data_IF_784122931561
#
_entry.id   IF_784122931561
#
_cell.length_a   1.000
_cell.length_b   1.000
_cell.length_c   1.000
_cell.angle_alpha   90.00
_cell.angle_beta   90.00
_cell.angle_gamma   90.00
#
_symmetry.space_group_name_H-M   'P 1'
#
loop_
_entity.id
_entity.type
_entity.pdbx_description
1 polymer ?
#
# COMPACT_ATOMS: atom_id res chain seq x y z
N UNK A 1 4.67 -14.16 5.39
CA UNK A 1 4.04 -12.33 5.22
C UNK A 1 2.34 -12.41 5.79
N UNK A 2 2.50 -13.02 7.15
CA UNK A 2 1.39 -12.57 8.06
C UNK A 2 1.51 -11.29 8.68
N UNK A 3 0.67 -10.01 7.96
CA UNK A 3 0.14 -9.16 8.94
C UNK A 3 1.14 -8.01 8.18
N UNK A 4 1.08 -7.99 6.91
CA UNK A 4 1.16 -6.97 5.80
C UNK A 4 0.06 -5.58 6.15
N UNK A 5 0.41 -4.44 6.53
CA UNK A 5 -0.74 -3.57 7.45
C UNK A 5 -1.27 -3.02 6.07
N UNK A 6 -0.83 -3.39 4.88
CA UNK A 6 -1.68 -2.37 3.47
C UNK A 6 -3.01 -3.47 2.91
N UNK A 7 -2.88 -4.62 3.03
CA UNK A 7 -4.01 -5.64 3.13
C UNK A 7 -5.55 -5.27 3.54
N UNK A 8 -5.33 -5.25 5.43
CA UNK A 8 -6.52 -4.69 5.79
C UNK A 8 -6.76 -2.83 5.81
N UNK A 9 -5.88 -2.21 5.21
CA UNK A 9 -6.54 -0.62 4.45
C UNK A 9 -6.60 -0.87 3.29
N UNK A 10 -6.34 -1.47 2.54
CA UNK A 10 -6.74 -1.78 1.10
C UNK A 10 -8.47 -2.11 1.27
N UNK A 11 -8.65 -3.23 2.17
CA UNK A 11 -10.14 -3.67 2.07
C UNK A 11 -10.96 -2.89 2.42
N UNK A 12 -10.56 -1.91 3.56
CA UNK A 12 -11.22 -0.78 3.69
C UNK A 12 -11.18 0.56 3.56
N UNK A 13 -10.44 0.82 2.45
CA UNK A 13 -10.40 1.78 1.49
C UNK A 13 -11.70 1.29 0.05
N UNK A 14 -11.38 0.17 0.02
CA UNK A 14 -12.06 -0.36 -1.19
C UNK A 14 -13.49 -0.36 -0.23
N UNK A 15 -14.06 -0.84 0.56
CA UNK A 15 -15.22 -0.62 0.87
C UNK A 15 -15.77 0.50 1.39
N UNK A 16 -15.02 1.21 1.90
CA UNK A 16 -15.14 2.55 2.01
C UNK A 16 -15.46 3.70 0.53
N UNK A 17 -14.79 3.59 -0.52
CA UNK A 17 -15.31 4.16 -1.88
C UNK A 17 -16.66 3.29 -2.34
N UNK A 18 -16.68 1.84 -1.69
CA UNK A 18 -18.25 1.52 -2.16
C UNK A 18 -19.26 1.45 -1.08
N UNK A 19 -19.08 1.94 -0.28
CA UNK A 19 -20.11 2.99 0.36
C UNK A 19 -20.16 4.30 0.02
N UNK A 20 -19.26 4.72 -0.78
CA UNK A 20 -19.52 6.02 -1.00
C UNK A 20 -20.04 6.42 -2.26
N UNK A 21 -20.17 5.50 -3.13
CA UNK A 21 -21.02 4.72 -4.59
C UNK A 21 -22.57 4.44 -3.94
N UNK A 22 -22.59 3.56 -3.11
CA UNK A 22 -23.53 2.99 -2.66
C UNK A 22 -24.93 4.26 -2.21
N UNK A 23 -24.04 5.65 -1.17
CA UNK A 23 -24.43 6.92 -1.29
C UNK A 23 -25.01 7.49 -2.65
N UNK A 24 -24.15 7.73 -3.62
CA UNK A 24 -24.59 8.21 -4.53
C UNK A 24 -25.50 7.75 -5.44
N UNK A 25 -26.32 6.30 -5.52
CA UNK A 25 -27.25 5.90 -5.32
C UNK A 25 -28.63 5.71 -4.70
N UNK A 26 -27.94 6.29 -3.27
CA UNK A 26 -29.44 5.42 -2.50
C UNK A 26 -29.62 6.79 -1.43
N UNK A 27 -28.77 8.01 -1.64
CA UNK A 27 -28.88 9.49 -1.17
C UNK A 27 -29.09 9.36 0.50
N UNK A 28 -28.95 7.81 0.53
CA UNK A 28 -28.63 7.71 2.26
C UNK A 28 -27.32 8.08 3.13
N UNK A 29 -27.03 9.38 4.25
CA UNK A 29 -25.88 9.76 4.72
C UNK A 29 -25.43 8.95 5.64
N UNK A 30 -26.20 7.59 5.79
CA UNK A 30 -25.31 6.08 6.67
C UNK A 30 -24.84 6.01 5.99
N UNK A 31 -24.72 6.01 4.76
CA UNK A 31 -23.56 5.37 3.90
C UNK A 31 -22.07 5.95 3.88
N UNK A 32 -22.38 7.62 3.80
CA UNK A 32 -21.11 8.22 4.09
C UNK A 32 -20.54 8.09 5.56
N UNK A 33 -21.05 8.10 6.43
CA UNK A 33 -21.03 7.48 7.93
C UNK A 33 -19.98 6.01 8.05
N UNK A 34 -20.98 5.17 6.98
CA UNK A 34 -19.63 4.13 7.21
C UNK A 34 -18.65 4.45 6.41
N UNK A 35 -18.59 5.60 4.97
CA UNK A 35 -17.17 5.80 4.47
C UNK A 35 -16.27 6.05 5.22
N UNK A 36 -16.80 7.35 6.09
CA UNK A 36 -15.66 7.77 6.62
C UNK A 36 -15.10 7.12 8.38
N UNK A 37 -16.13 5.96 8.77
CA UNK A 37 -15.47 5.09 9.69
C UNK A 37 -14.14 4.41 8.97
N UNK A 38 -14.72 3.78 7.95
CA UNK A 38 -14.08 2.58 7.22
C UNK A 38 -12.38 3.61 6.66
N UNK A 39 -12.80 4.87 5.83
CA UNK A 39 -11.26 6.15 5.82
C UNK A 39 -10.72 6.24 7.01
N UNK A 40 -10.90 6.27 8.36
CA UNK A 40 -10.43 6.49 9.48
C UNK A 40 -9.64 5.29 9.91
N UNK A 41 -10.03 3.84 9.70
CA UNK A 41 -9.98 2.43 10.25
C UNK A 41 -8.78 2.34 9.07
N UNK A 42 -8.79 2.80 7.59
CA UNK A 42 -7.78 2.68 6.69
C UNK A 42 -6.44 3.75 7.33
N UNK A 43 -6.77 5.24 7.69
CA UNK A 43 -5.70 5.51 8.20
C UNK A 43 -5.18 5.40 9.41
N UNK A 44 -5.81 4.18 10.39
CA UNK A 44 -5.45 3.63 11.39
C UNK A 44 -4.17 2.53 11.00
N UNK A 45 -4.23 1.65 9.95
CA UNK A 45 -3.55 0.85 9.69
C UNK A 45 -2.61 1.74 8.58
N UNK A 46 -2.52 2.61 7.82
CA UNK A 46 -1.86 3.25 6.76
C UNK A 46 -2.17 4.65 6.57
N UNK A 47 -1.74 5.74 7.75
CA UNK A 47 -2.13 7.09 7.26
C UNK A 47 -2.21 7.75 5.64
N UNK A 48 -0.85 7.03 4.81
CA UNK A 48 -0.96 8.01 3.75
C UNK A 48 -2.15 6.97 2.85
N UNK A 49 -2.55 6.00 3.09
CA UNK A 49 -4.03 4.64 2.35
C UNK A 49 -4.88 5.25 3.03
N UNK A 50 -5.23 5.85 3.82
CA UNK A 50 -5.96 6.79 4.46
C UNK A 50 -6.27 8.15 3.71
N UNK A 51 -5.23 8.73 3.26
CA UNK A 51 -5.55 10.15 3.10
C UNK A 51 -5.72 9.93 1.07
N UNK A 52 -5.35 8.99 0.74
CA UNK A 52 -5.82 8.72 -0.47
C UNK A 52 -7.39 8.32 -0.67
N UNK A 53 -7.76 7.53 0.14
CA UNK A 53 -9.04 7.11 0.49
C UNK A 53 -10.17 8.43 0.62
N UNK A 54 -9.49 9.27 1.73
CA UNK A 54 -10.26 10.67 2.12
C UNK A 54 -10.55 11.55 0.87
N UNK A 55 -9.25 11.57 -0.49
CA UNK A 55 -9.48 12.50 -1.44
C UNK A 55 -10.16 11.70 -2.65
N UNK A 56 -10.26 10.18 -2.52
CA UNK A 56 -11.38 9.80 -3.58
C UNK A 56 -12.76 9.93 -3.31
N UNK A 57 -13.11 9.87 -1.75
CA UNK A 57 -14.06 9.88 -1.48
C UNK A 57 -14.60 11.50 -1.99
N UNK A 58 -13.80 12.33 -1.68
CA UNK A 58 -13.93 13.75 -2.02
C UNK A 58 -14.15 13.95 -3.52
N UNK A 59 -13.73 13.39 -4.44
CA UNK A 59 -13.66 13.50 -5.97
C UNK A 59 -15.11 12.97 -6.32
N UNK A 60 -15.60 11.75 -5.51
CA UNK A 60 -17.01 11.09 -5.90
C UNK A 60 -17.82 12.41 -5.49
N UNK A 61 -17.86 13.05 -4.27
CA UNK A 61 -19.09 13.97 -4.15
C UNK A 61 -18.77 15.13 -4.84
N UNK A 62 -17.45 15.79 -5.00
CA UNK A 62 -17.33 16.98 -5.38
C UNK A 62 -18.00 16.35 -7.17
N UNK A 63 -17.14 15.68 -7.74
CA UNK A 63 -18.50 15.03 -9.24
C UNK A 63 -19.70 14.82 -9.30
N UNK A 64 -20.31 14.34 -8.34
CA UNK A 64 -22.03 13.83 -8.11
C UNK A 64 -22.46 16.00 -7.79
N UNK A 65 -21.66 16.82 -7.72
CA UNK A 65 -22.04 17.89 -6.73
C UNK A 65 -21.98 18.97 -8.39
N UNK A 66 -21.00 19.08 -9.03
CA UNK A 66 -20.69 19.51 -10.38
C UNK A 66 -21.37 18.82 -11.59
N UNK A 67 -21.72 17.48 -11.51
CA UNK A 67 -22.30 16.78 -12.37
C UNK A 67 -23.90 15.87 -12.11
N UNK A 68 -24.51 16.60 -11.06
CA UNK A 68 -25.37 16.11 -10.77
C UNK A 68 -26.50 14.88 -12.08
N UNK A 69 -26.62 13.68 -11.33
CA UNK A 69 -26.91 12.80 -12.76
C UNK A 69 -28.62 12.92 -12.49
N UNK A 70 -29.16 13.36 -11.74
CA UNK A 70 -30.85 14.28 -11.98
C UNK A 70 -31.31 15.30 -11.38
N UNK A 71 -31.86 16.27 -12.78
CA UNK A 71 -32.28 17.49 -12.01
C UNK A 71 -31.46 18.60 -12.33
N UNK A 72 -32.35 19.98 -12.35
CA UNK A 72 -31.92 21.23 -11.84
C UNK A 72 -32.30 21.38 -10.53
N UNK A 73 -31.31 21.03 -9.15
CA UNK A 73 -31.39 21.31 -8.08
C UNK A 73 -30.67 22.69 -8.06
N UNK A 74 -30.97 23.37 -7.46
CA UNK A 74 -30.51 24.61 -7.54
C UNK A 74 -29.59 25.05 -6.32
N UNK A 75 -28.25 25.61 -6.78
CA UNK A 75 -27.00 25.53 -6.39
C UNK A 75 -26.64 25.69 -4.97
N UNK A 76 -27.73 26.85 -3.83
CA UNK A 76 -27.71 26.80 -2.93
C UNK A 76 -27.90 25.20 -2.22
N UNK A 77 -29.06 24.49 -2.79
CA UNK A 77 -29.38 22.99 -2.16
C UNK A 77 -28.16 22.33 -2.59
N UNK A 78 -28.04 21.97 -3.99
CA UNK A 78 -26.51 21.40 -4.02
C UNK A 78 -25.74 21.17 -3.25
N UNK A 79 -25.13 22.63 -2.60
CA UNK A 79 -24.07 23.44 -1.92
C UNK A 79 -23.86 22.51 -0.66
N UNK A 80 -25.66 22.92 0.07
CA UNK A 80 -25.64 22.43 1.39
C UNK A 80 -26.17 20.55 1.12
N UNK A 81 -26.39 20.19 0.52
CA UNK A 81 -26.02 18.65 0.31
C UNK A 81 -25.23 18.21 0.38
N UNK A 82 -23.51 19.09 -0.63
CA UNK A 82 -22.15 18.57 -0.23
C UNK A 82 -21.85 18.88 1.05
N UNK A 83 -21.86 19.73 1.59
CA UNK A 83 -21.24 20.48 3.29
C UNK A 83 -21.90 19.04 4.03
N UNK A 84 -23.26 18.40 4.16
CA UNK A 84 -23.99 17.62 4.60
C UNK A 84 -23.48 15.92 4.44
N UNK A 85 -22.53 16.12 3.02
CA UNK A 85 -21.86 14.63 2.74
C UNK A 85 -20.25 14.56 3.12
N UNK A 86 -20.30 16.10 2.93
CA UNK A 86 -18.56 15.79 3.50
C UNK A 86 -18.56 15.70 4.71
N UNK A 87 -19.79 16.76 5.79
CA UNK A 87 -19.26 16.13 7.18
C UNK A 87 -19.58 14.67 7.42
N UNK A 88 -20.78 13.77 6.70
CA UNK A 88 -20.98 12.49 7.12
C UNK A 88 -19.91 11.86 6.55
N UNK A 89 -19.24 12.11 5.88
CA UNK A 89 -17.56 11.10 5.45
C UNK A 89 -16.47 11.31 6.82
N UNK A 90 -16.59 13.26 6.40
CA UNK A 90 -15.72 13.71 7.47
C UNK A 90 -15.53 13.58 8.65
N UNK A 91 -16.17 13.43 9.28
CA UNK A 91 -16.57 13.78 11.06
C UNK A 91 -16.12 12.68 11.21
N UNK A 92 -16.72 11.16 11.05
CA UNK A 92 -16.54 10.06 11.72
C UNK A 92 -14.68 9.67 11.67
N UNK A 93 -14.42 10.13 10.11
CA UNK A 93 -13.01 9.78 9.90
C UNK A 93 -12.12 10.31 10.49
N UNK A 94 -12.17 11.93 10.65
CA UNK A 94 -11.58 12.90 11.62
C UNK A 94 -11.12 12.57 13.05
N UNK A 95 -12.59 12.03 13.64
CA UNK A 95 -12.61 11.36 14.82
C UNK A 95 -12.01 10.35 15.39
N UNK A 96 -12.26 9.32 14.37
CA UNK A 96 -10.81 7.79 14.51
C UNK A 96 -9.70 8.70 14.37
N UNK A 97 -8.80 9.43 13.69
CA UNK A 97 -8.18 9.77 13.22
C UNK A 97 -7.23 10.48 14.58
N UNK A 98 -7.74 11.45 15.01
CA UNK A 98 -7.42 12.40 15.94
C UNK A 98 -7.98 11.61 17.34
N UNK A 99 -8.65 10.14 17.50
CA UNK A 99 -8.25 9.00 18.59
C UNK A 99 -7.24 8.73 18.57
N UNK A 100 -6.77 7.84 17.57
CA UNK A 100 -5.91 7.06 17.62
C UNK A 100 -4.02 7.92 17.75
N UNK A 101 -4.19 8.68 16.96
CA UNK A 101 -3.00 9.44 16.63
C UNK A 101 -2.46 10.78 17.29
N UNK A 102 -3.68 11.38 18.37
CA UNK A 102 -3.97 11.74 19.56
C UNK A 102 -3.50 10.87 20.61
N UNK A 103 -4.12 9.99 20.68
CA UNK A 103 -3.43 8.79 22.13
C UNK A 103 -2.27 8.41 21.62
N UNK A 104 -1.51 8.21 20.18
CA UNK A 104 0.26 8.27 19.91
C UNK A 104 0.96 9.30 20.29
N UNK A 105 0.66 10.18 19.55
CA UNK A 105 1.16 11.89 19.88
C UNK A 105 1.02 12.00 21.49
N UNK A 106 -0.16 11.75 22.37
CA UNK A 106 0.09 12.27 23.38
C UNK A 106 1.37 10.96 24.62
N UNK A 107 1.03 9.60 24.07
CA UNK A 107 2.54 8.94 24.56
C UNK A 107 3.84 8.97 23.97
N UNK A 108 4.06 8.88 22.54
CA UNK A 108 5.20 9.34 22.18
C UNK A 108 5.76 10.57 21.97
N UNK A 109 5.33 11.51 22.46
CA UNK A 109 5.71 13.00 21.75
C UNK A 109 4.53 13.10 20.10
N UNK A 110 4.37 14.64 20.30
CA UNK A 110 3.77 14.57 18.89
C UNK A 110 5.08 14.53 17.91
N UNK A 111 6.06 15.59 18.20
CA UNK A 111 7.36 15.71 17.32
C UNK A 111 7.83 14.79 16.96
N UNK A 112 7.99 13.69 17.67
CA UNK A 112 8.63 12.22 17.17
C UNK A 112 7.71 11.55 16.47
N UNK A 113 6.45 11.55 16.31
CA UNK A 113 4.96 11.25 15.30
C UNK A 113 4.69 11.61 13.76
N UNK A 114 4.94 13.07 13.94
CA UNK A 114 5.15 13.88 13.19
C UNK A 114 6.27 13.43 12.31
N UNK A 115 7.62 13.33 12.89
CA UNK A 115 8.91 12.98 12.04
C UNK A 115 9.10 11.09 11.82
N UNK A 116 8.75 10.51 12.58
CA UNK A 116 8.29 9.18 11.87
C UNK A 116 7.23 8.92 10.78
N UNK A 117 6.06 9.08 10.91
CA UNK A 117 4.85 9.02 10.24
C UNK A 117 4.86 9.97 8.91
N UNK A 118 5.43 11.15 8.84
CA UNK A 118 4.79 11.99 7.90
C UNK A 118 5.99 13.01 7.02
N UNK A 119 7.15 13.04 8.20
CA UNK A 119 8.65 13.76 7.57
C UNK A 119 9.55 12.39 6.77
N UNK A 120 9.55 11.85 7.45
CA UNK A 120 10.80 10.40 7.01
C UNK A 120 10.23 9.93 5.98
N UNK A 121 8.89 9.67 5.99
CA UNK A 121 8.60 8.82 4.59
C UNK A 121 8.44 9.61 3.37
N UNK A 122 8.53 10.87 3.25
CA UNK A 122 8.05 11.78 2.23
C UNK A 122 9.55 12.59 2.01
N UNK A 123 10.32 12.19 2.82
CA UNK A 123 11.56 13.03 2.42
C UNK A 123 12.65 11.55 2.34
N UNK A 124 13.35 11.48 3.46
CA UNK A 124 14.46 10.38 3.74
C UNK A 124 14.36 9.06 3.51
N UNK A 125 13.08 8.28 3.74
CA UNK A 125 13.10 6.87 3.58
C UNK A 125 13.35 7.02 1.84
N UNK A 126 12.47 8.00 0.50
CA UNK A 126 12.55 7.41 -0.49
C UNK A 126 14.16 7.89 -0.85
N UNK A 127 15.01 9.13 -0.56
CA UNK A 127 16.08 9.02 -0.55
C UNK A 127 17.36 8.36 -0.55
N UNK A 128 16.90 7.50 0.16
CA UNK A 128 17.74 6.28 0.87
C UNK A 128 17.24 4.86 0.67
N UNK A 129 16.37 4.77 0.41
CA UNK A 129 15.43 3.16 -0.40
C UNK A 129 14.77 3.18 -1.22
N UNK A 130 15.10 4.22 -2.12
CA UNK A 130 14.55 4.25 -3.58
C UNK A 130 15.24 2.84 -4.46
N UNK A 131 14.44 2.24 -5.08
CA UNK A 131 15.06 1.33 -6.09
C UNK A 131 14.98 2.20 -7.64
N UNK A 132 15.56 1.97 -8.47
CA UNK A 132 15.58 2.31 -9.63
C UNK A 132 14.70 2.11 -10.48
N UNK A 133 13.60 2.80 -11.24
CA UNK A 133 12.78 2.44 -12.13
C UNK A 133 12.96 1.96 -13.39
N UNK A 134 12.06 0.56 -13.97
CA UNK A 134 12.31 0.75 -15.25
C UNK A 134 12.62 1.18 -16.16
N UNK A 135 14.13 1.40 -17.12
CA UNK A 135 13.76 2.82 -17.56
C UNK A 135 12.60 2.48 -18.96
N UNK A 136 12.19 4.14 -19.97
CA UNK A 136 11.99 3.65 -21.08
C UNK A 136 11.90 3.15 -22.11
N UNK A 137 13.13 2.73 -22.46
CA UNK A 137 13.79 1.94 -23.49
C UNK A 137 14.41 0.49 -22.42
N UNK A 138 13.72 -0.14 -22.67
CA UNK A 138 14.23 -2.23 -22.54
C UNK A 138 15.72 -1.90 -22.82
N UNK A 139 16.63 -2.53 -21.71
CA UNK A 139 17.90 -2.81 -21.67
C UNK A 139 17.95 -4.52 -22.77
N UNK A 140 17.92 -4.04 -23.80
CA UNK A 140 18.54 -5.39 -24.71
C UNK A 140 19.76 -6.46 -24.30
N UNK A 141 20.57 -5.35 -23.72
CA UNK A 141 21.89 -6.28 -22.94
C UNK A 141 21.11 -7.34 -22.45
N UNK A 142 20.27 -7.80 -21.93
CA UNK A 142 19.85 -9.40 -21.67
C UNK A 142 19.92 -10.11 -22.88
N UNK A 143 20.30 -9.73 -23.96
CA UNK A 143 20.85 -11.03 -25.06
C UNK A 143 21.93 -11.31 -24.70
N UNK A 144 23.23 -10.63 -24.63
CA UNK A 144 24.71 -10.91 -24.05
C UNK A 144 24.50 -11.24 -22.39
N UNK A 145 23.79 -11.38 -21.59
CA UNK A 145 24.15 -11.74 -20.22
C UNK A 145 24.31 -13.16 -19.73
N UNK A 146 24.78 -13.25 -18.51
CA UNK A 146 24.97 -14.81 -17.59
C UNK A 146 23.84 -14.70 -17.47
N UNK A 147 23.15 -16.55 -17.54
CA UNK A 147 22.04 -16.74 -17.19
C UNK A 147 21.17 -17.06 -18.18
N UNK A 148 19.94 -17.82 -18.05
CA UNK A 148 18.77 -18.68 -18.91
C UNK A 148 18.49 -17.06 -19.62
N UNK A 149 17.79 -17.24 -20.46
CA UNK A 149 17.14 -15.81 -21.82
C UNK A 149 15.68 -15.65 -20.61
N UNK A 150 15.21 -16.79 -20.95
CA UNK A 150 13.68 -16.91 -20.20
C UNK A 150 13.55 -16.19 -19.17
N UNK A 151 14.47 -15.67 -17.69
CA UNK A 151 14.24 -15.66 -16.74
C UNK A 151 14.36 -14.00 -16.49
N UNK A 152 15.25 -13.53 -16.92
CA UNK A 152 15.63 -12.58 -17.62
C UNK A 152 15.02 -11.94 -18.49
N UNK A 153 13.92 -12.51 -19.05
CA UNK A 153 13.14 -11.84 -20.34
C UNK A 153 11.48 -11.64 -19.59
N UNK A 154 11.19 -13.04 -18.45
CA UNK A 154 10.33 -12.60 -17.59
C UNK A 154 10.96 -11.20 -16.62
N UNK A 155 11.60 -11.24 -16.05
CA UNK A 155 12.03 -10.30 -14.78
C UNK A 155 11.59 -9.16 -15.80
N UNK A 156 12.42 -8.63 -16.72
CA UNK A 156 12.85 -7.73 -17.53
C UNK A 156 11.02 -7.21 -17.98
N UNK A 157 10.23 -8.24 -18.25
CA UNK A 157 9.24 -8.01 -18.89
C UNK A 157 7.66 -7.74 -17.99
N UNK A 158 8.21 -8.24 -16.84
CA UNK A 158 7.15 -8.51 -15.63
C UNK A 158 7.68 -7.14 -14.73
N UNK A 159 8.55 -6.66 -14.97
CA UNK A 159 8.97 -5.58 -14.22
C UNK A 159 8.46 -4.14 -15.26
N UNK A 160 8.47 -4.14 -16.92
CA UNK A 160 8.13 -2.90 -17.29
C UNK A 160 6.32 -3.39 -17.30
N UNK A 161 6.40 -4.15 -17.60
CA UNK A 161 4.15 -4.10 -17.10
C UNK A 161 3.97 -4.07 -15.99
N UNK A 162 4.48 -4.43 -14.44
CA UNK A 162 3.89 -4.37 -13.70
C UNK A 162 4.44 -2.45 -13.20
N UNK A 163 5.15 -1.90 -13.95
CA UNK A 163 5.39 -0.46 -13.61
C UNK A 163 4.66 0.54 -14.53
N UNK A 164 4.50 0.42 -15.73
CA UNK A 164 4.03 1.47 -17.02
C UNK A 164 2.55 0.91 -17.47
N UNK A 165 1.75 -0.49 -17.13
CA UNK A 165 0.65 -0.46 -17.04
C UNK A 165 -0.60 0.04 -15.72
N UNK A 166 -0.26 0.27 -14.49
CA UNK A 166 -0.90 0.93 -13.92
C UNK A 166 -0.84 3.07 -14.55
N UNK A 167 0.28 3.40 -15.07
CA UNK A 167 0.35 4.55 -15.23
C UNK A 167 -0.80 4.66 -16.35
N UNK A 168 -0.17 3.67 -17.44
CA UNK A 168 -1.04 4.07 -18.62
C UNK A 168 -2.67 4.12 -18.77
N UNK A 169 -2.45 2.67 -17.70
CA UNK A 169 -4.16 2.92 -18.01
C UNK A 169 -5.20 4.05 -16.88
N UNK A 170 -4.40 4.45 -15.67
CA UNK A 170 -4.82 5.86 -14.99
C UNK A 170 -4.62 6.87 -15.85
N UNK A 171 -3.38 7.07 -16.76
CA UNK A 171 -3.90 8.29 -18.25
C UNK A 171 -4.98 8.15 -19.26
N UNK A 172 -4.73 6.67 -19.63
CA UNK A 172 -6.29 6.68 -20.30
C UNK A 172 -7.46 6.98 -19.83
N UNK A 173 -7.85 5.78 -18.70
CA UNK A 173 -8.98 6.29 -17.71
C UNK A 173 -9.57 7.83 -17.24
N UNK A 174 -8.11 8.70 -17.25
CA UNK A 174 -8.53 9.92 -16.91
C UNK A 174 -8.42 10.96 -18.37
N UNK A 175 -8.28 10.45 -19.22
CA UNK A 175 -8.70 10.93 -20.19
C UNK A 175 -9.78 10.79 -21.01
N UNK A 176 -10.48 9.03 -20.91
CA UNK A 176 -11.94 8.78 -21.40
C UNK A 176 -13.09 10.13 -19.99
N UNK A 177 -12.45 10.21 -19.02
CA UNK A 177 -13.38 10.83 -18.22
C UNK A 177 -13.45 12.21 -18.31
N UNK A 178 -12.23 13.23 -18.92
CA UNK A 178 -12.29 14.00 -19.43
C UNK A 178 -13.21 14.46 -20.33
N UNK A 179 -13.19 13.64 -21.88
CA UNK A 179 -14.19 13.17 -23.00
C UNK A 179 -15.49 12.96 -22.22
N UNK A 180 -15.62 12.25 -21.34
CA UNK A 180 -17.13 12.13 -20.99
C UNK A 180 -17.60 13.22 -19.75
N UNK A 181 -16.91 13.91 -19.49
CA UNK A 181 -17.32 14.77 -18.65
C UNK A 181 -17.91 16.68 -19.75
N UNK A 182 -16.72 16.33 -20.62
CA UNK A 182 -16.66 17.67 -21.85
C UNK A 182 -17.95 17.47 -22.70
N UNK A 183 -18.63 15.77 -23.61
CA UNK A 183 -19.59 15.64 -23.67
C UNK A 183 -20.69 15.98 -23.00
N UNK A 184 -20.98 15.73 -21.72
CA UNK A 184 -21.63 16.08 -20.19
C UNK A 184 -22.11 17.43 -20.68
N UNK A 185 -21.38 18.40 -20.22
CA UNK A 185 -21.28 19.52 -20.32
C UNK A 185 -21.96 20.36 -21.74
N UNK A 186 -21.45 19.54 -22.67
CA UNK A 186 -22.21 20.13 -24.04
C UNK A 186 -23.63 19.71 -24.42
N UNK A 187 -24.83 19.02 -23.40
CA UNK A 187 -25.85 18.72 -23.32
C UNK A 187 -25.79 17.43 -24.52
N UNK A 188 -25.10 16.66 -24.70
CA UNK A 188 -24.95 15.30 -25.41
C UNK A 188 -24.68 14.77 -24.74
N UNK A 189 -24.70 14.08 -23.48
CA UNK A 189 -25.16 12.68 -22.90
C UNK A 189 -24.56 13.04 -21.08
N UNK A 190 -25.07 12.31 -20.14
CA UNK A 190 -25.13 12.41 -19.16
C UNK A 190 -23.57 12.35 -18.28
N UNK A 191 -23.26 12.62 -17.86
CA UNK A 191 -22.04 11.72 -16.68
C UNK A 191 -22.78 10.46 -15.83
N UNK A 192 -21.91 9.72 -15.99
CA UNK A 192 -22.29 8.20 -15.46
C UNK A 192 -22.05 8.50 -14.13
N UNK A 193 -22.85 7.60 -13.46
CA UNK A 193 -22.22 7.41 -12.00
C UNK A 193 -21.06 6.53 -12.09
N UNK A 194 -20.95 5.58 -12.84
CA UNK A 194 -20.23 5.14 -12.97
C UNK A 194 -18.46 5.71 -13.34
N UNK A 195 -18.87 6.84 -14.24
CA UNK A 195 -18.18 7.72 -14.47
C UNK A 195 -17.14 8.71 -13.14
N UNK A 196 -17.96 8.80 -12.11
CA UNK A 196 -17.65 9.27 -10.76
C UNK A 196 -16.91 8.70 -10.12
N UNK A 197 -17.28 7.39 -9.86
CA UNK A 197 -16.50 6.31 -9.20
C UNK A 197 -15.70 5.70 -9.69
N UNK A 198 -14.99 5.87 -11.07
CA UNK A 198 -13.91 5.69 -11.91
C UNK A 198 -12.37 6.95 -11.91
N UNK A 199 -13.28 7.87 -11.77
CA UNK A 199 -12.65 8.94 -11.41
C UNK A 199 -11.86 8.96 -9.81
N UNK A 200 -13.19 8.62 -8.73
CA UNK A 200 -12.56 8.02 -7.74
C UNK A 200 -11.32 6.94 -7.40
N UNK A 201 -11.14 5.97 -8.39
CA UNK A 201 -10.64 4.68 -8.30
C UNK A 201 -9.11 5.45 -8.57
N UNK A 202 -9.26 6.25 -9.94
CA UNK A 202 -8.45 6.86 -10.79
C UNK A 202 -7.16 8.02 -9.41
N UNK A 203 -7.82 8.35 -8.54
CA UNK A 203 -7.18 9.44 -7.73
C UNK A 203 -6.93 8.20 -6.54
N UNK A 204 -7.20 7.33 -6.35
CA UNK A 204 -6.86 5.82 -4.96
C UNK A 204 -6.05 5.70 -5.84
N UNK A 205 -5.89 5.16 -6.77
CA UNK A 205 -4.87 3.86 -7.31
C UNK A 205 -3.66 5.04 -7.76
N UNK A 206 -3.43 6.49 -8.49
CA UNK A 206 -2.78 7.20 -8.27
C UNK A 206 -2.01 7.23 -7.12
N UNK A 207 -2.86 7.87 -6.07
CA UNK A 207 -2.55 7.77 -4.53
C UNK A 207 -1.30 6.93 -4.01
N UNK A 208 -2.12 5.35 -4.25
CA UNK A 208 -1.53 4.22 -4.05
C UNK A 208 -0.25 3.79 -4.92
N UNK A 209 -0.03 4.15 -6.33
CA UNK A 209 1.43 4.29 -6.97
C UNK A 209 2.47 5.06 -6.43
N UNK A 210 2.03 5.75 -5.61
CA UNK A 210 3.14 6.76 -4.90
C UNK A 210 4.04 5.82 -4.03
N UNK A 211 3.38 4.79 -3.51
CA UNK A 211 4.24 4.08 -2.55
C UNK A 211 5.04 3.25 -3.65
N UNK A 212 4.76 2.57 -4.89
CA UNK A 212 5.73 2.44 -5.20
C UNK A 212 6.99 3.41 -6.15
N UNK A 213 6.43 4.59 -6.42
CA UNK A 213 7.38 5.23 -6.85
C UNK A 213 8.72 6.22 -5.68
N UNK A 214 8.26 5.67 -4.08
CA UNK A 214 9.09 5.80 -3.05
C UNK A 214 10.21 4.13 -3.12
N UNK A 215 9.93 3.43 -3.34
CA UNK A 215 10.44 2.06 -3.83
C UNK A 215 9.48 0.99 -4.61
N UNK A 216 10.54 1.01 -5.81
CA UNK A 216 9.91 -0.02 -6.69
C UNK A 216 10.35 -1.64 -6.58
N UNK A 217 9.05 -1.98 -6.32
CA UNK A 217 8.98 -4.03 -6.35
C UNK A 217 7.47 -4.41 -6.42
N UNK A 218 7.35 -5.72 -6.53
CA UNK A 218 6.00 -6.02 -6.17
C UNK A 218 5.27 -5.71 -5.28
N UNK A 219 5.79 -5.80 -4.35
CA UNK A 219 4.80 -5.83 -3.32
C UNK A 219 4.33 -3.70 -2.67
N UNK A 220 4.97 -2.81 -3.32
CA UNK A 220 4.86 -1.46 -3.42
C UNK A 220 3.96 -1.50 -4.48
N UNK A 221 3.51 -2.42 -5.64
CA UNK A 221 3.44 -1.52 -6.98
C UNK A 221 1.30 -2.63 -7.24
N UNK A 222 1.54 -3.42 -6.38
CA UNK A 222 0.19 -4.75 -6.02
C UNK A 222 -1.03 -3.74 -5.69
N UNK A 223 -1.05 -2.75 -4.75
CA UNK A 223 -1.56 -1.94 -4.28
C UNK A 223 -2.54 -1.61 -5.11
N UNK A 224 -1.71 -0.18 -6.14
CA UNK A 224 -2.01 0.35 -7.84
C UNK A 224 -2.69 -0.73 -8.30
N UNK A 225 -2.60 -2.05 -8.67
CA UNK A 225 -2.39 -2.38 -10.09
C UNK A 225 -3.81 -3.47 -9.59
N UNK A 226 -4.42 -3.52 -8.43
CA UNK A 226 -5.75 -3.96 -7.94
C UNK A 226 -6.89 -2.83 -8.19
N UNK A 227 -6.84 -1.73 -8.62
CA UNK A 227 -7.16 -0.47 -9.00
C UNK A 227 -7.70 -0.82 -10.78
N UNK A 228 -6.09 -0.70 -10.82
CA UNK A 228 -6.40 -1.00 -12.93
C UNK A 228 -6.96 -1.83 -13.73
N UNK A 229 -6.92 -3.22 -12.71
CA UNK A 229 -8.33 -4.08 -13.10
C UNK A 229 -9.81 -3.69 -13.22
N UNK A 230 -9.68 -3.35 -12.07
CA UNK A 230 -10.96 -2.44 -11.96
C UNK A 230 -11.54 -1.26 -13.04
N UNK A 231 -10.54 -0.44 -13.32
CA UNK A 231 -10.45 0.30 -13.95
C UNK A 231 -10.09 0.02 -15.26
N UNK A 232 -9.50 -1.05 -15.95
CA UNK A 232 -9.44 -1.63 -17.15
C UNK A 232 -10.94 -2.36 -17.76
N UNK A 233 -11.61 -2.99 -16.25
CA UNK A 233 -12.92 -3.13 -16.56
C UNK A 233 -14.12 -2.25 -16.60
N UNK A 234 -13.53 -0.96 -16.26
CA UNK A 234 -14.82 0.05 -16.94
C UNK A 234 -14.46 0.53 -17.63
N UNK A 235 -13.51 0.81 -18.41
CA UNK A 235 -12.86 1.10 -19.97
C UNK A 235 -13.48 -0.27 -21.03
N UNK A 236 -13.30 -1.30 -20.83
CA UNK A 236 -14.05 -2.28 -21.63
C UNK A 236 -15.76 -2.01 -22.00
N UNK A 237 -15.93 -1.79 -20.72
CA UNK A 237 -17.73 -1.52 -20.74
C UNK A 237 -17.91 -0.33 -21.73
N UNK A 238 -17.16 0.62 -21.79
CA UNK A 238 -17.24 1.84 -22.88
C UNK A 238 -17.35 1.73 -23.97
N UNK A 239 -17.06 0.35 -24.69
CA UNK A 239 -16.86 -0.26 -25.64
C UNK A 239 -18.35 -0.62 -26.16
N UNK A 240 -18.88 0.40 -27.57
CA UNK A 240 -20.06 -0.35 -28.04
C UNK A 240 -20.25 -1.61 -28.31
N UNK A 241 -21.44 -2.49 -27.97
CA UNK A 241 -21.86 -3.77 -28.40
C UNK A 241 -21.44 -3.96 -30.11
N UNK A 242 -21.36 -3.23 -30.47
CA UNK A 242 -21.54 -3.33 -32.29
C UNK A 242 -20.13 -3.48 -32.36
N UNK A 243 -18.92 -3.15 -32.33
CA UNK A 243 -17.79 -3.00 -32.09
C UNK A 243 -16.94 -3.88 -31.88
N UNK A 244 -17.66 -4.96 -30.97
CA UNK A 244 -16.82 -6.35 -30.29
C UNK A 244 -16.98 -7.57 -31.58
N UNK A 245 -17.30 -7.40 -33.03
CA UNK A 245 -17.71 -8.23 -33.77
C UNK A 245 -15.78 -7.97 -34.41
N UNK A 246 -15.36 -6.51 -34.44
CA UNK A 246 -13.98 -6.14 -34.84
C UNK A 246 -12.53 -6.75 -34.11
N UNK A 247 -11.69 -7.78 -35.66
CA UNK A 247 -10.71 -8.14 -34.66
C UNK A 247 -9.80 -6.79 -34.13
N UNK A 248 -9.39 -5.75 -34.68
CA UNK A 248 -8.93 -4.64 -34.05
C UNK A 248 -9.20 -4.23 -32.34
N UNK A 249 -10.58 -4.43 -32.27
CA UNK A 249 -11.02 -3.89 -31.04
C UNK A 249 -10.79 -4.71 -30.10
N UNK A 250 -11.42 -6.29 -30.47
CA UNK A 250 -11.14 -7.86 -29.67
C UNK A 250 -9.70 -8.25 -29.14
N UNK A 251 -8.91 -8.18 -30.10
CA UNK A 251 -7.99 -8.51 -30.27
C UNK A 251 -6.68 -7.91 -28.93
N UNK A 252 -6.88 -6.36 -28.89
CA UNK A 252 -6.26 -5.93 -27.97
C UNK A 252 -6.77 -5.41 -26.27
N UNK A 253 -7.97 -5.54 -26.43
CA UNK A 253 -9.00 -5.90 -25.43
C UNK A 253 -8.22 -7.55 -24.37
N UNK A 254 -8.49 -8.21 -25.71
CA UNK A 254 -8.31 -9.22 -24.54
C UNK A 254 -6.64 -9.53 -24.53
N UNK A 255 -5.31 -8.57 -24.94
CA UNK A 255 -4.29 -9.03 -24.71
C UNK A 255 -4.16 -7.95 -23.07
N UNK A 256 -5.01 -6.78 -23.24
CA UNK A 256 -4.85 -5.95 -21.95
C UNK A 256 -5.54 -6.55 -20.93
N UNK A 257 -6.52 -7.57 -21.12
CA UNK A 257 -7.36 -8.11 -19.84
C UNK A 257 -6.19 -9.44 -19.82
N UNK A 258 -5.36 -10.32 -20.80
CA UNK A 258 -4.44 -11.38 -20.30
C UNK A 258 -3.88 -10.96 -19.76
N UNK A 259 -2.63 -9.65 -19.76
CA UNK A 259 -1.51 -9.19 -19.25
C UNK A 259 -1.96 -9.03 -17.81
N UNK A 260 -2.37 -8.29 -17.53
CA UNK A 260 -3.08 -8.40 -15.71
C UNK A 260 -3.37 -9.61 -15.04
N UNK A 261 -4.05 -10.29 -16.18
CA UNK A 261 -4.77 -11.56 -15.42
C UNK A 261 -3.33 -12.37 -15.06
N UNK A 262 -2.20 -12.66 -15.88
CA UNK A 262 -0.76 -13.39 -15.55
C UNK A 262 -0.50 -12.94 -14.53
N UNK A 263 -0.29 -11.25 -14.77
CA UNK A 263 0.53 -10.58 -13.36
C UNK A 263 0.29 -10.97 -12.47
N UNK A 264 -1.24 -10.48 -12.00
CA UNK A 264 -1.59 -10.11 -10.83
C UNK A 264 -2.52 -11.11 -10.28
N UNK A 265 -2.99 -12.26 -11.10
CA UNK A 265 -3.78 -13.55 -10.52
C UNK A 265 -2.64 -14.51 -10.95
N UNK A 266 -2.46 -15.01 -12.22
CA UNK A 266 -1.77 -16.59 -12.63
C UNK A 266 -0.56 -16.58 -11.47
N UNK A 267 0.14 -15.87 -11.45
CA UNK A 267 2.15 -15.59 -10.69
C UNK A 267 1.84 -15.42 -9.59
N UNK A 268 0.52 -14.57 -8.72
CA UNK A 268 0.58 -14.55 -7.15
C UNK A 268 0.11 -15.53 -6.56
N UNK A 269 -0.89 -16.21 -7.43
CA UNK A 269 -1.47 -18.38 -7.06
C UNK A 269 -0.20 -19.30 -7.66
N UNK A 270 0.39 -19.05 -8.11
CA UNK A 270 1.58 -19.95 -8.51
C UNK A 270 2.62 -19.61 -7.25
N UNK A 271 3.01 -18.31 -6.84
CA UNK A 271 3.65 -18.46 -5.80
C UNK A 271 2.96 -19.01 -4.43
N UNK A 272 1.46 -18.55 -4.11
CA UNK A 272 0.69 -18.91 -3.26
C UNK A 272 0.64 -19.95 -2.92
N UNK A 273 0.45 -21.09 -3.96
CA UNK A 273 0.39 -22.83 -4.12
C UNK A 273 1.84 -22.88 -3.60
N UNK A 274 2.73 -22.74 -4.19
CA UNK A 274 4.22 -23.09 -4.13
C UNK A 274 4.52 -22.94 -2.50
N UNK A 275 4.08 -21.39 -1.40
CA UNK A 275 3.73 -21.17 -0.51
C UNK A 275 3.21 -22.31 0.56
N UNK A 276 1.76 -22.52 0.24
CA UNK A 276 1.37 -23.38 0.93
C UNK A 276 1.52 -24.82 0.79
N UNK A 277 2.12 -25.49 -0.40
CA UNK A 277 3.15 -26.42 -0.62
C UNK A 277 4.10 -26.51 0.69
N UNK A 278 4.92 -26.24 1.01
CA UNK A 278 5.83 -26.03 2.20
C UNK A 278 5.74 -25.34 3.15
N UNK A 279 4.67 -24.55 3.22
CA UNK A 279 4.06 -24.22 4.43
C UNK A 279 2.70 -23.99 4.29
N UNK A 280 2.07 -25.27 4.37
CA UNK A 280 0.45 -25.88 4.58
C UNK A 280 -0.07 -24.48 6.17
N UNK A 281 -0.73 -23.95 6.24
CA UNK A 281 -1.55 -22.95 6.92
C UNK A 281 -1.89 -23.88 8.31
N UNK A 282 -2.06 -25.38 8.01
CA UNK A 282 -2.42 -26.32 9.11
C UNK A 282 -1.17 -26.66 9.86
N UNK A 283 0.06 -26.14 9.47
CA UNK A 283 1.61 -26.80 9.66
C UNK A 283 2.25 -26.15 11.10
N UNK A 284 3.12 -26.59 12.06
CA UNK A 284 3.50 -25.98 12.86
C UNK A 284 4.98 -26.08 12.38
N UNK A 285 5.80 -24.64 11.79
CA UNK A 285 6.82 -24.34 11.34
C UNK A 285 7.81 -23.60 13.11
N UNK A 286 7.45 -23.87 14.07
CA UNK A 286 8.37 -23.19 14.50
C UNK A 286 8.02 -24.03 16.53
N UNK A 287 9.05 -24.10 17.24
CA UNK A 287 9.23 -24.67 18.39
C UNK A 287 8.91 -23.78 19.15
N UNK A 288 9.27 -22.69 19.33
CA UNK A 288 8.94 -21.23 20.14
C UNK A 288 7.45 -20.96 20.19
N UNK A 289 6.80 -20.88 21.50
CA UNK A 289 5.44 -20.39 21.90
C UNK A 289 5.15 -19.13 21.09
N UNK A 290 5.90 -18.26 21.49
CA UNK A 290 5.37 -16.62 21.01
C UNK A 290 5.51 -16.82 19.59
N UNK A 291 5.77 -17.78 18.29
CA UNK A 291 5.91 -17.88 17.10
C UNK A 291 4.21 -18.23 16.85
N UNK A 292 3.65 -18.96 17.66
CA UNK A 292 2.75 -19.50 17.16
C UNK A 292 2.15 -20.73 16.48
N UNK A 293 3.51 -21.34 15.46
CA UNK A 293 3.15 -22.08 14.47
C UNK A 293 3.60 -21.40 13.34
N UNK A 294 3.87 -19.79 12.88
CA UNK A 294 4.76 -19.59 12.06
C UNK A 294 5.64 -19.53 11.72
N UNK A 295 5.98 -19.98 10.18
CA UNK A 295 7.56 -20.08 10.66
C UNK A 295 8.86 -18.92 10.29
N UNK A 296 9.66 -19.10 10.97
CA UNK A 296 10.83 -18.26 11.58
C UNK A 296 11.97 -18.53 10.34
N UNK A 297 12.81 -17.23 10.40
CA UNK A 297 14.37 -16.93 9.74
C UNK A 297 14.98 -18.47 10.07
N UNK A 298 15.68 -19.05 9.60
CA UNK A 298 16.65 -20.10 9.65
C UNK A 298 17.67 -19.21 11.11
N UNK A 299 17.76 -19.98 11.76
CA UNK A 299 18.72 -20.11 12.91
C UNK A 299 17.99 -18.95 14.36
N UNK A 300 16.75 -18.17 13.60
CA UNK A 300 15.63 -17.78 15.31
C UNK A 300 15.26 -18.42 15.93
N UNK A 301 15.03 -19.57 15.46
CA UNK A 301 14.49 -20.63 16.88
C UNK A 301 16.05 -21.16 17.49
N UNK A 302 16.81 -21.26 17.00
CA UNK A 302 17.78 -21.84 17.76
C UNK A 302 18.33 -20.30 18.83
N UNK A 303 18.70 -19.29 18.51
CA UNK A 303 18.63 -17.68 18.78
C UNK A 303 18.46 -17.26 20.04
N UNK A 304 16.24 -17.76 20.07
CA UNK A 304 15.76 -17.65 20.91
C UNK A 304 16.05 -19.01 22.19
N UNK A 305 15.84 -19.96 21.61
CA UNK A 305 16.56 -21.70 22.76
C UNK A 305 18.12 -20.86 24.05
N UNK A 306 18.61 -20.30 22.63
CA UNK A 306 19.88 -20.20 23.18
C UNK A 306 19.77 -18.86 24.35
N UNK A 307 19.35 -17.81 23.97
CA UNK A 307 19.04 -16.80 25.08
C UNK A 307 18.48 -17.46 26.14
N UNK A 308 17.42 -17.65 25.79
CA UNK A 308 16.44 -18.51 27.01
C UNK A 308 17.03 -19.80 28.13
N UNK A 309 17.90 -20.25 27.58
CA UNK A 309 18.39 -20.78 28.46
C UNK A 309 19.58 -20.18 29.12
N UNK A 310 20.59 -19.42 28.54
CA UNK A 310 21.59 -18.80 28.96
C UNK A 310 21.42 -17.37 29.58
N UNK A 311 20.17 -16.84 29.54
CA UNK A 311 19.55 -15.76 30.56
C UNK A 311 17.96 -15.36 30.62
N UNK A 312 17.69 -16.54 31.66
CA UNK A 312 16.28 -16.35 31.66
C UNK A 312 15.95 -15.52 32.32
N UNK A 313 16.75 -14.25 32.81
CA UNK A 313 15.78 -12.89 33.50
C UNK A 313 15.38 -12.47 32.58
N UNK A 314 15.86 -12.34 30.98
CA UNK A 314 14.85 -12.06 30.36
C UNK A 314 14.87 -10.11 29.77
N UNK A 315 16.45 -9.79 30.40
CA UNK A 315 16.66 -8.40 30.25
C UNK A 315 16.82 -7.64 28.78
N UNK A 316 17.12 -6.86 28.57
CA UNK A 316 17.10 -5.73 27.56
C UNK A 316 18.18 -6.67 26.27
N UNK A 317 17.58 -6.67 24.76
CA UNK A 317 18.43 -7.48 24.11
C UNK A 317 18.50 -6.12 23.02
N UNK A 318 19.63 -6.61 22.54
CA UNK A 318 19.94 -5.59 21.04
C UNK A 318 20.39 -6.62 19.50
N UNK A 319 19.60 -6.10 18.69
CA UNK A 319 19.45 -6.62 17.94
C UNK A 319 19.63 -5.86 16.63
N UNK A 320 21.05 -6.04 16.28
CA UNK A 320 21.42 -5.39 14.89
C UNK A 320 22.17 -6.10 13.86
N UNK A 321 22.93 -5.44 13.33
CA UNK A 321 23.50 -5.57 12.22
C UNK A 321 25.21 -5.71 12.60
N UNK A 322 26.52 -6.81 11.79
CA UNK A 322 27.80 -6.54 12.46
C UNK A 322 28.25 -5.47 11.81
N UNK A 323 27.83 -4.45 10.56
CA UNK A 323 27.91 -3.59 10.10
C UNK A 323 27.23 -2.49 10.25
N UNK A 324 26.99 -1.41 11.00
CA UNK A 324 25.97 -0.37 10.83
C UNK A 324 26.32 0.60 9.95
N UNK A 325 27.18 0.60 9.63
CA UNK A 325 27.36 1.56 7.60
C UNK A 325 26.75 1.01 6.79
N UNK A 326 26.61 -0.49 6.93
CA UNK A 326 25.71 -1.04 5.70
C UNK A 326 24.66 -1.62 5.84
N UNK A 327 23.58 -0.60 6.13
CA UNK A 327 22.22 -1.10 7.03
C UNK A 327 21.55 -1.89 5.86
N UNK A 328 20.89 -3.02 5.30
CA UNK A 328 20.30 -3.56 4.65
C UNK A 328 18.60 -3.81 5.36
N UNK A 329 18.47 -4.43 6.76
CA UNK A 329 17.49 -5.07 7.25
C UNK A 329 18.03 -5.64 8.84
N UNK A 330 17.87 -5.48 9.80
CA UNK A 330 17.80 -6.05 10.85
C UNK A 330 16.56 -6.98 11.37
N UNK A 331 16.88 -7.95 11.91
CA UNK A 331 15.88 -8.81 12.82
C UNK A 331 14.86 -7.70 13.94
N UNK A 332 13.76 -7.16 13.86
CA UNK A 332 12.82 -6.79 14.67
C UNK A 332 12.37 -7.90 15.31
N UNK A 333 11.71 -8.92 14.56
CA UNK A 333 11.09 -10.05 14.97
C UNK A 333 11.64 -10.62 16.24
N UNK A 334 12.90 -10.88 16.49
CA UNK A 334 13.44 -11.56 17.66
C UNK A 334 13.07 -10.93 18.82
N UNK A 335 12.84 -9.31 19.13
CA UNK A 335 12.64 -8.68 20.26
C UNK A 335 10.96 -9.67 21.09
N UNK A 336 10.24 -9.70 19.83
CA UNK A 336 9.22 -10.35 20.15
C UNK A 336 9.16 -12.30 20.48
N UNK A 337 9.65 -12.46 19.51
CA UNK A 337 10.21 -13.97 20.02
C UNK A 337 10.94 -14.39 20.93
N UNK A 338 11.89 -13.68 21.74
CA UNK A 338 12.50 -13.89 22.64
C UNK A 338 11.70 -13.21 23.64
N UNK A 339 10.57 -12.57 23.74
CA UNK A 339 10.03 -11.51 24.50
C UNK A 339 10.66 -11.07 25.87
N UNK A 340 11.92 -10.20 25.14
CA UNK A 340 12.90 -9.26 25.49
C UNK A 340 12.80 -7.36 25.21
N UNK A 341 12.92 -6.37 26.31
CA UNK A 341 12.77 -5.52 25.78
C UNK A 341 13.78 -5.21 24.78
N UNK A 342 13.70 -3.99 24.32
CA UNK A 342 14.50 -3.46 23.46
C UNK A 342 15.39 -2.65 23.83
N UNK A 343 16.65 -2.57 23.74
CA UNK A 343 18.18 -1.86 24.19
C UNK A 343 18.21 -0.54 23.82
N UNK A 344 17.61 -0.39 22.61
CA UNK A 344 17.95 1.12 22.19
C UNK A 344 16.29 1.16 21.05
N UNK A 345 15.90 3.04 21.19
CA UNK A 345 14.69 3.31 20.25
C UNK A 345 14.87 2.87 19.48
N UNK A 346 16.10 2.93 18.13
CA UNK A 346 16.35 2.35 17.26
C UNK A 346 16.44 0.73 16.89
N UNK A 347 15.27 0.20 17.35
CA UNK A 347 14.75 -1.43 16.91
C UNK A 347 14.35 -1.43 15.63
N UNK A 348 14.25 -0.91 14.69
CA UNK A 348 15.15 -1.05 12.82
C UNK A 348 15.42 -0.19 12.95
N UNK A 349 16.33 -0.75 11.77
CA UNK A 349 17.95 -0.27 11.30
C UNK A 349 17.07 0.13 9.95
N UNK A 350 17.75 1.72 9.76
CA UNK A 350 17.09 2.21 8.56
C UNK A 350 18.36 2.97 7.99
N UNK A 351 18.91 2.67 6.38
CA UNK A 351 19.54 3.88 5.92
C UNK A 351 19.67 5.66 5.66
N UNK A 352 20.62 6.54 6.33
CA UNK A 352 20.11 7.33 6.12
C UNK A 352 19.63 8.03 7.93
N UNK A 353 19.22 6.89 8.28
CA UNK A 353 19.10 7.48 10.07
C UNK A 353 19.94 6.34 10.83
N UNK A 354 19.98 5.50 10.98
CA UNK A 354 20.88 4.44 11.87
C UNK A 354 22.42 4.19 11.59
N UNK A 355 22.50 4.58 10.30
CA UNK A 355 23.88 4.77 9.51
C UNK A 355 24.51 6.43 10.07
N UNK A 356 23.91 6.90 10.43
CA UNK A 356 24.57 8.74 10.68
C UNK A 356 25.23 8.91 11.94
N UNK A 357 26.06 9.28 12.54
CA UNK A 357 27.54 9.25 13.36
C UNK A 357 26.53 9.68 14.87
N UNK A 358 25.82 10.91 14.59
CA UNK A 358 25.10 11.55 15.66
C UNK A 358 23.44 10.43 16.33
N UNK A 359 23.23 9.44 15.32
CA UNK A 359 22.60 8.54 16.09
C UNK A 359 23.30 7.36 16.52
N UNK A 360 24.24 6.91 15.95
CA UNK A 360 25.23 5.55 16.25
C UNK A 360 25.85 6.06 17.32
N UNK A 361 26.15 7.11 18.07
CA UNK A 361 26.69 8.41 19.32
C UNK A 361 25.09 8.08 19.94
N UNK A 362 24.37 8.35 20.01
CA UNK A 362 23.03 7.94 21.08
C UNK A 362 22.55 6.30 21.07
N UNK A 363 22.65 5.76 20.22
CA UNK A 363 22.37 3.93 20.41
C UNK A 363 24.10 3.74 21.62
N UNK A 364 24.99 4.05 21.25
CA UNK A 364 25.97 3.49 21.73
C UNK A 364 25.56 3.90 23.36
N UNK A 365 25.87 5.23 23.56
CA UNK A 365 24.64 6.16 24.82
C UNK A 365 23.63 4.95 25.00
N UNK A 366 22.89 4.76 24.60
CA UNK A 366 21.51 4.14 25.23
C UNK A 366 21.95 2.23 25.78
N UNK A 367 23.11 2.09 24.80
CA UNK A 367 23.83 0.55 25.17
C UNK A 367 24.26 0.70 26.10
N UNK A 368 25.21 1.88 26.12
CA UNK A 368 25.66 1.66 27.80
C UNK A 368 25.48 2.09 28.67
N UNK A 369 24.23 2.68 28.70
CA UNK A 369 23.35 2.79 29.65
C UNK A 369 22.48 1.98 30.34
N UNK A 370 21.61 1.26 29.60
CA UNK A 370 20.95 -0.24 29.57
C UNK A 370 21.92 -1.79 29.85
N UNK A 371 23.36 -1.46 29.21
CA UNK A 371 23.99 -2.36 29.24
C UNK A 371 23.46 -4.09 29.08
N UNK A 372 22.73 -3.95 28.08
CA UNK A 372 22.24 -5.17 27.73
C UNK A 372 23.81 -6.34 27.52
N UNK A 373 22.96 -7.93 28.45
CA UNK A 373 23.83 -8.97 28.41
C UNK A 373 23.99 -10.20 27.06
N UNK A 374 22.87 -9.34 26.25
CA UNK A 374 23.07 -10.01 24.86
C UNK A 374 22.96 -9.06 23.43
N UNK A 375 24.01 -9.27 22.83
CA UNK A 375 23.90 -8.44 21.59
C UNK A 375 23.55 -9.91 20.43
N UNK A 376 22.23 -9.23 20.05
CA UNK A 376 22.24 -10.96 18.35
C UNK A 376 22.73 -9.95 16.98
N UNK A 377 23.39 -10.98 16.36
CA UNK A 377 23.68 -10.18 15.19
C UNK A 377 23.25 -10.59 13.96
N UNK A 378 22.31 -10.50 12.81
CA UNK A 378 22.00 -11.01 11.74
C UNK A 378 22.73 -10.55 10.33
N UNK A 379 23.32 -11.46 10.08
CA UNK A 379 24.24 -11.84 8.82
C UNK A 379 23.06 -12.08 7.48
N UNK A 380 23.35 -11.19 6.55
CA UNK A 380 22.30 -11.45 5.06
C UNK A 380 23.61 -12.21 4.56
N UNK A 381 24.23 -13.56 4.00
CA UNK A 381 24.29 -14.73 2.74
C UNK A 381 24.24 -14.03 1.37
#
# INVERSE_FOLDING_TARGET
FYGYAVFPALLCGFAALLLGFIYVDRDKLRWLVGAGLLAGVTAFFRLDLGFYTAASIGVLLILTWLLPPEGDVAWGDRTRRLMLAVLAAAGPALLLVLVFYGYLGSVAGFSTMVENLLVFPATTFRAVRHLPYPPLIPDWSIWSGEGSIDVRLDRMLSDYLRFYIPLLVYVLSSALLVVSAVRAGRGGRRFARTDSMAAALVVFGAGMFVQALSRYDEIHVLPASLVVVILITWMVRQIPAGRWSQPWVTVPVAAVLLVPFTLYFVSPYIGLSNIVRHFTPLGCYSTLPRAGCVPTLPGQDDAVQILDHQSPERGPLFAGLPRHDNVFANDVSIYFLAGRPIATRYHELHPGVTTTQVVQEEMVAELTAQAPGWLVFITWG
#
